data_IF_773747677731
#
_entry.id   IF_773747677731
#
_cell.length_a   1.000
_cell.length_b   1.000
_cell.length_c   1.000
_cell.angle_alpha   90.00
_cell.angle_beta   90.00
_cell.angle_gamma   90.00
#
_symmetry.space_group_name_H-M   'P 1'
#
loop_
_entity.id
_entity.type
_entity.pdbx_description
1 polymer ?
#
# COMPACT_ATOMS: atom_id res chain seq x y z
N UNK A 1 12.81 -11.58 9.41
CA UNK A 1 11.56 -11.50 9.71
C UNK A 1 11.64 -10.63 10.92
N UNK A 2 11.53 -10.62 12.14
CA UNK A 2 12.00 -10.31 13.33
C UNK A 2 11.72 -8.06 12.72
N UNK A 3 12.95 -8.17 11.47
CA UNK A 3 13.53 -6.42 11.25
C UNK A 3 12.30 -5.76 10.35
N UNK A 4 11.41 -6.98 9.81
CA UNK A 4 10.38 -6.72 8.86
C UNK A 4 9.35 -6.33 9.37
N UNK A 5 8.44 -6.92 10.05
CA UNK A 5 7.37 -6.45 10.86
C UNK A 5 7.40 -5.60 11.85
N UNK A 6 8.47 -5.15 12.75
CA UNK A 6 8.27 -4.06 12.98
C UNK A 6 8.81 -2.93 12.61
N UNK A 7 9.43 -2.88 11.08
CA UNK A 7 9.16 -1.98 10.38
C UNK A 7 8.21 -1.91 9.25
N UNK A 8 7.27 -2.39 9.26
CA UNK A 8 5.89 -2.40 8.74
C UNK A 8 5.04 -1.63 9.73
N UNK A 9 4.84 -1.79 10.70
CA UNK A 9 4.07 -1.08 12.27
C UNK A 9 5.06 0.37 12.45
N UNK A 10 6.35 0.33 12.52
CA UNK A 10 6.79 1.84 12.31
C UNK A 10 6.77 3.24 11.46
N UNK A 11 6.74 2.20 10.15
CA UNK A 11 6.51 2.96 8.86
C UNK A 11 5.21 3.41 8.00
N UNK A 12 4.24 2.71 8.72
CA UNK A 12 2.63 2.74 8.34
C UNK A 12 2.59 3.62 10.14
N UNK A 13 2.66 3.52 10.87
CA UNK A 13 2.51 4.66 12.12
C UNK A 13 3.12 5.73 12.07
N UNK A 14 4.21 5.89 11.56
CA UNK A 14 4.99 7.08 11.54
C UNK A 14 4.39 8.31 10.20
N UNK A 15 4.10 7.67 8.99
CA UNK A 15 3.52 8.42 8.09
C UNK A 15 2.25 8.96 7.83
N UNK A 16 2.18 10.19 8.12
CA UNK A 16 0.41 10.90 8.18
C UNK A 16 0.12 10.77 6.52
N UNK A 17 -1.01 10.92 6.96
CA UNK A 17 -2.32 10.51 5.85
C UNK A 17 -1.88 10.68 4.44
N UNK A 18 -1.59 9.85 3.14
CA UNK A 18 -1.88 10.21 2.20
C UNK A 18 -2.73 9.21 1.15
N UNK A 19 -3.47 9.42 0.63
CA UNK A 19 -4.51 8.17 -0.22
C UNK A 19 -3.93 7.22 -1.33
N UNK A 20 -2.82 8.23 -1.55
CA UNK A 20 -1.59 7.38 -2.43
C UNK A 20 -0.62 5.58 -1.82
N UNK A 21 -1.44 5.51 -0.81
CA UNK A 21 -0.94 4.45 -0.48
C UNK A 21 -2.22 3.65 0.59
N UNK A 22 -1.97 2.22 1.48
CA UNK A 22 -3.00 1.74 1.96
C UNK A 22 -2.18 2.14 3.43
N UNK A 23 -3.16 2.17 4.07
CA UNK A 23 -3.33 2.84 5.54
C UNK A 23 -3.54 1.48 6.96
N UNK A 24 -2.47 1.32 7.53
CA UNK A 24 -2.62 0.82 8.96
C UNK A 24 -3.79 1.27 9.99
N UNK A 25 -4.27 0.94 10.56
CA UNK A 25 -6.00 1.38 11.34
C UNK A 25 -5.27 0.38 12.84
N UNK A 26 -4.95 -0.84 12.40
CA UNK A 26 -4.59 -1.84 13.60
C UNK A 26 -3.40 -2.90 13.36
N UNK A 27 -2.91 -2.76 14.59
CA UNK A 27 -1.79 -3.77 14.91
C UNK A 27 -1.88 -4.57 16.19
N UNK A 28 -2.18 -5.70 15.89
CA UNK A 28 -2.41 -7.44 17.22
C UNK A 28 -2.35 -8.33 16.95
N UNK A 29 -2.04 -9.37 17.53
CA UNK A 29 -1.55 -10.50 18.20
C UNK A 29 -2.95 -11.62 18.10
N UNK A 30 -2.89 -12.34 17.40
CA UNK A 30 -3.80 -13.75 17.96
C UNK A 30 -2.63 -15.00 18.27
N UNK A 31 -3.25 -16.45 18.79
CA UNK A 31 -2.92 -17.22 18.90
C UNK A 31 -1.45 -17.94 17.82
N UNK A 32 -1.98 -17.60 17.20
CA UNK A 32 -1.45 -18.35 15.84
C UNK A 32 -1.09 -17.41 14.89
N UNK A 33 -1.31 -16.17 15.12
CA UNK A 33 -0.49 -15.19 13.92
C UNK A 33 -1.10 -13.81 14.15
N UNK A 34 0.04 -12.42 13.60
CA UNK A 34 0.20 -11.21 14.17
C UNK A 34 -0.78 -10.76 12.42
N UNK A 35 -1.46 -9.71 13.03
CA UNK A 35 -2.55 -9.31 12.30
C UNK A 35 -2.48 -8.04 12.15
N UNK A 36 -2.07 -7.38 10.40
CA UNK A 36 -2.14 -6.00 10.55
C UNK A 36 -3.66 -5.57 9.54
N UNK A 37 -4.44 -4.58 10.17
CA UNK A 37 -5.58 -4.29 9.49
C UNK A 37 -5.59 -3.13 8.56
N UNK A 38 -5.29 -3.67 7.53
CA UNK A 38 -5.24 -2.39 6.48
C UNK A 38 -6.07 -1.57 5.73
N UNK A 39 -6.16 -0.54 5.37
CA UNK A 39 -7.52 -0.09 3.99
C UNK A 39 -7.74 -1.39 2.83
N UNK A 40 -9.10 -1.55 2.71
CA UNK A 40 -9.35 -2.41 1.88
C UNK A 40 -9.23 -1.95 0.56
N UNK A 41 -9.16 -3.00 -0.40
CA UNK A 41 -8.25 -2.40 -1.54
C UNK A 41 -8.96 -3.44 -2.42
N UNK A 42 -11.04 -3.53 -2.76
CA UNK A 42 -11.47 -4.82 -3.42
C UNK A 42 -10.91 -4.43 -4.76
N UNK A 43 -10.73 -3.89 -5.72
CA UNK A 43 -10.68 -3.64 -6.49
C UNK A 43 -9.50 -4.58 -7.11
N UNK A 44 -8.54 -5.18 -6.56
CA UNK A 44 -7.45 -6.16 -6.79
C UNK A 44 -6.05 -5.67 -7.16
N UNK A 45 -5.24 -6.53 -7.46
CA UNK A 45 -4.13 -6.06 -7.60
C UNK A 45 -4.03 -5.93 -9.31
N UNK A 46 -3.07 -4.96 -9.51
CA UNK A 46 -2.70 -4.57 -10.85
C UNK A 46 -1.81 -5.44 -12.02
N UNK A 47 -1.60 -6.50 -11.06
CA UNK A 47 -1.11 -8.06 -12.04
C UNK A 47 -2.58 -9.04 -12.56
N UNK A 48 -3.49 -9.05 -11.93
CA UNK A 48 -4.81 -9.16 -12.16
C UNK A 48 -5.52 -8.78 -13.26
N UNK A 49 -5.33 -7.10 -12.98
CA UNK A 49 -5.70 -6.83 -14.39
C UNK A 49 -5.13 -6.80 -15.95
N UNK A 50 -3.75 -6.66 -15.82
CA UNK A 50 -2.53 -6.74 -16.76
C UNK A 50 -2.92 -8.43 -17.63
N UNK A 51 -3.01 -9.09 -16.78
CA UNK A 51 -2.77 -10.41 -17.38
C UNK A 51 -3.98 -11.56 -17.59
N UNK A 52 -5.70 -11.05 -16.84
CA UNK A 52 -6.24 -11.65 -16.77
C UNK A 52 -7.67 -11.48 -17.22
N UNK A 53 -7.89 -9.54 -16.96
CA UNK A 53 -8.72 -8.53 -17.58
C UNK A 53 -8.66 -8.41 -18.65
N UNK A 54 -7.27 -7.50 -19.33
CA UNK A 54 -6.68 -7.17 -20.49
C UNK A 54 -5.27 -7.53 -20.92
N UNK A 55 -5.46 -9.19 -21.21
CA UNK A 55 -4.04 -9.32 -21.75
C UNK A 55 -3.63 -9.13 -22.65
N UNK A 56 -2.93 -8.01 -22.71
CA UNK A 56 -2.15 -7.39 -24.10
C UNK A 56 -1.49 -6.03 -24.04
N UNK A 57 -2.16 -5.28 -22.36
CA UNK A 57 -1.87 -3.83 -21.72
C UNK A 57 -3.01 -3.20 -21.84
N UNK A 58 -2.77 -2.06 -21.20
CA UNK A 58 -3.70 -0.73 -20.77
C UNK A 58 -3.72 0.32 -21.91
N UNK A 59 -5.02 1.10 -22.50
CA UNK A 59 -4.64 1.99 -23.10
C UNK A 59 -3.92 3.22 -22.77
N UNK A 60 -2.84 4.24 -23.01
CA UNK A 60 -2.33 4.63 -22.31
C UNK A 60 -2.97 6.10 -21.85
N UNK A 61 -4.14 6.32 -21.96
CA UNK A 61 -5.03 7.03 -20.63
C UNK A 61 -4.96 6.49 -19.39
N UNK A 62 -5.23 5.14 -19.41
CA UNK A 62 -5.42 4.61 -18.23
C UNK A 62 -3.96 4.26 -17.69
N UNK A 63 -2.92 4.25 -18.10
CA UNK A 63 -1.55 3.80 -17.79
C UNK A 63 -0.85 5.56 -17.13
N UNK A 64 -1.25 6.68 -18.07
CA UNK A 64 -1.09 8.18 -17.28
C UNK A 64 -2.22 7.84 -16.40
N UNK A 65 -2.91 7.70 -15.96
CA UNK A 65 -3.40 8.00 -14.72
C UNK A 65 -2.81 7.19 -13.72
N UNK A 66 -2.82 5.57 -13.82
CA UNK A 66 -2.09 4.81 -12.31
C UNK A 66 -0.61 5.41 -12.35
N UNK A 67 0.07 5.74 -13.62
CA UNK A 67 1.51 6.13 -13.24
C UNK A 67 1.28 7.66 -12.50
N UNK A 68 0.85 8.34 -12.77
CA UNK A 68 0.36 9.90 -11.80
C UNK A 68 0.45 9.60 -10.72
N UNK A 69 -0.52 8.83 -10.47
CA UNK A 69 -0.72 8.09 -8.98
C UNK A 69 0.19 7.43 -8.10
N UNK A 70 0.74 6.63 -8.90
CA UNK A 70 2.06 5.70 -8.42
C UNK A 70 3.32 6.80 -8.31
N UNK A 71 3.45 8.17 -9.09
CA UNK A 71 4.27 8.80 -9.05
C UNK A 71 4.08 9.32 -7.65
N UNK A 72 2.99 10.13 -7.26
CA UNK A 72 2.56 10.98 -5.72
C UNK A 72 2.44 10.01 -4.36
N UNK A 73 2.52 9.02 -4.71
CA UNK A 73 2.79 7.57 -4.01
C UNK A 73 4.56 7.49 -3.55
N UNK A 74 4.87 7.35 -4.50
CA UNK A 74 6.37 7.52 -4.04
C UNK A 74 6.93 8.54 -3.77
N UNK A 75 6.23 9.56 -4.59
CA UNK A 75 7.29 11.11 -3.71
C UNK A 75 6.60 11.47 -2.09
N UNK A 76 5.59 10.88 -1.82
CA UNK A 76 5.12 10.85 -0.61
C UNK A 76 5.68 10.18 0.20
N UNK A 77 6.56 8.81 -0.30
CA UNK A 77 7.53 8.09 0.91
C UNK A 77 8.88 8.76 0.49
N UNK A 78 9.43 9.30 -0.84
CA UNK A 78 10.85 9.83 -0.77
C UNK A 78 10.71 11.00 0.22
N UNK A 79 9.71 11.81 0.43
CA UNK A 79 9.32 13.06 1.28
C UNK A 79 9.55 12.61 2.88
N UNK A 80 9.53 11.73 3.39
CA UNK A 80 9.61 10.63 4.59
C UNK A 80 10.63 10.17 4.54
N UNK A 81 11.42 10.35 3.73
CA UNK A 81 13.02 9.84 3.59
C UNK A 81 12.96 7.65 3.74
N UNK A 82 11.78 7.26 2.99
CA UNK A 82 11.77 6.43 3.07
C UNK A 82 11.71 5.55 1.62
N UNK A 83 12.39 4.41 1.03
CA UNK A 83 12.41 4.27 -0.09
C UNK A 83 12.31 2.43 -0.33
N UNK A 84 11.74 2.79 -1.60
CA UNK A 84 10.33 1.67 -1.49
C UNK A 84 11.03 -0.41 -1.63
N UNK A 85 11.58 0.12 -3.17
CA UNK A 85 12.03 -0.87 -3.42
C UNK A 85 11.56 -1.99 -4.15
N UNK A 86 10.39 -2.39 -4.39
CA UNK A 86 9.83 -3.65 -4.69
C UNK A 86 8.51 -2.98 -5.17
N UNK A 87 8.58 -2.16 -6.46
CA UNK A 87 7.54 -2.24 -7.28
C UNK A 87 7.23 -2.89 -8.32
N UNK A 88 5.93 -3.03 -8.16
CA UNK A 88 5.76 -4.21 -9.22
C UNK A 88 4.25 -4.73 -9.46
N UNK A 89 3.35 -4.59 -10.53
CA UNK A 89 2.47 -4.83 -10.74
C UNK A 89 1.55 -5.34 -9.64
N UNK A 90 1.66 -6.62 -8.91
CA UNK A 90 1.55 -7.23 -7.36
C UNK A 90 0.96 -6.27 -6.39
N UNK A 91 2.10 -5.32 -6.32
CA UNK A 91 1.88 -4.31 -5.04
C UNK A 91 1.29 -3.41 -5.39
N UNK A 92 0.72 -3.29 -7.02
CA UNK A 92 0.05 -1.65 -6.72
C UNK A 92 -2.06 -2.53 -6.71
N UNK A 93 -2.71 -2.36 -5.61
CA UNK A 93 -3.88 -2.73 -5.58
C UNK A 93 -4.84 -0.85 -6.07
N UNK A 94 -6.02 -1.95 -6.35
CA UNK A 94 -6.79 -0.96 -6.63
C UNK A 94 -8.66 -0.74 -5.52
N UNK A 95 -8.97 0.28 -5.27
CA UNK A 95 -10.10 0.40 -4.26
C UNK A 95 -11.13 0.62 -5.43
N UNK A 96 -12.57 0.22 -4.68
CA UNK A 96 -13.59 0.15 -5.39
C UNK A 96 -14.38 1.84 -6.43
N UNK A 97 -13.27 2.65 -5.98
CA UNK A 97 -13.53 3.73 -6.94
C UNK A 97 -12.52 3.48 -8.53
N UNK A 98 -11.35 2.68 -8.21
CA UNK A 98 -10.69 2.46 -9.44
C UNK A 98 -9.37 3.27 -9.13
N UNK A 99 -9.04 4.05 -8.13
CA UNK A 99 -8.05 4.30 -7.58
C UNK A 99 -6.47 3.66 -7.43
N UNK A 100 -5.25 3.61 -7.70
CA UNK A 100 -4.58 2.87 -7.19
C UNK A 100 -3.47 3.40 -6.22
N UNK A 101 -3.35 2.46 -5.44
CA UNK A 101 -2.48 2.37 -3.89
C UNK A 101 -1.49 1.34 -3.88
N UNK A 102 0.34 1.93 -3.79
CA UNK A 102 1.20 1.42 -3.15
C UNK A 102 0.86 0.37 -1.72
N UNK A 103 1.03 -0.95 -1.51
CA UNK A 103 0.88 -1.81 -0.68
C UNK A 103 2.27 -2.09 -0.71
N UNK A 104 2.28 -3.42 0.30
CA UNK A 104 3.55 -3.91 0.51
C UNK A 104 4.48 -3.47 0.70
N UNK A 105 4.87 -2.42 2.13
CA UNK A 105 6.47 -1.92 2.15
C UNK A 105 7.03 -2.98 3.02
N UNK A 106 7.28 -4.02 2.75
CA UNK A 106 7.89 -5.04 3.11
C UNK A 106 9.27 -5.18 3.39
N UNK A 107 9.93 -4.71 1.69
CA UNK A 107 11.48 -4.31 1.49
C UNK A 107 11.74 -2.82 1.63
N UNK A 108 10.66 -2.26 2.15
CA UNK A 108 10.96 -0.65 2.33
C UNK A 108 12.26 -0.40 3.65
N UNK A 109 12.62 0.86 3.57
CA UNK A 109 13.63 1.28 4.32
C UNK A 109 13.78 3.04 4.41
N UNK A 110 13.94 3.13 5.34
CA UNK A 110 14.04 4.98 5.96
C UNK A 110 15.53 5.27 5.85
N UNK A 111 15.98 6.25 5.34
CA UNK A 111 16.96 6.69 4.53
C UNK A 111 17.69 8.03 6.12
N UNK A 112 18.65 7.36 6.80
CA UNK A 112 18.77 8.10 8.07
C UNK A 112 19.72 9.31 6.50
N UNK A 113 19.19 10.68 7.40
CA UNK A 113 19.93 11.38 6.38
C UNK A 113 19.97 12.00 5.07
N UNK A 114 18.94 10.86 4.40
CA UNK A 114 19.03 11.05 2.87
C UNK A 114 20.01 10.27 2.43
N UNK A 115 21.05 8.87 2.92
CA UNK A 115 22.20 8.63 2.88
C UNK A 115 22.02 7.53 1.95
N UNK A 116 22.69 7.09 1.00
CA UNK A 116 22.66 6.03 -0.27
C UNK A 116 23.08 4.62 0.71
N UNK A 117 22.24 3.28 0.60
CA UNK A 117 22.43 2.21 1.18
C UNK A 117 22.98 1.35 0.27
N UNK A 118 23.08 0.07 0.78
CA UNK A 118 23.57 -0.65 0.23
C UNK A 118 23.21 -1.96 0.28
N UNK A 119 22.30 -2.93 -0.46
CA UNK A 119 21.55 -4.06 -0.02
C UNK A 119 21.10 -4.67 -1.39
N UNK A 120 21.17 -6.05 -1.97
CA UNK A 120 20.58 -6.64 -2.81
C UNK A 120 18.72 -7.18 -2.71
N UNK A 121 18.26 -6.49 -2.72
CA UNK A 121 16.74 -6.74 -2.41
C UNK A 121 15.61 -6.44 -3.75
N UNK A 122 14.73 -6.61 -3.91
CA UNK A 122 13.27 -6.71 -4.59
C UNK A 122 13.26 -7.82 -5.25
N UNK A 123 12.43 -7.22 -6.44
CA UNK A 123 11.76 -8.94 -7.39
C UNK A 123 12.17 -8.47 -8.46
N UNK A 124 13.19 -9.77 -9.01
CA UNK A 124 13.31 -10.08 -9.95
C UNK A 124 13.43 -9.84 -11.28
N UNK A 125 14.03 -8.92 -12.45
CA UNK A 125 13.14 -8.04 -13.45
C UNK A 125 12.77 -6.69 -13.06
N UNK A 126 12.33 -6.62 -11.87
CA UNK A 126 11.81 -5.14 -11.38
C UNK A 126 13.26 -4.47 -10.42
N UNK A 127 14.21 -4.91 -10.02
CA UNK A 127 15.49 -4.16 -9.24
C UNK A 127 16.30 -3.59 -10.51
N UNK A 128 16.60 -2.38 -9.89
CA UNK A 128 17.44 -1.44 -10.82
C UNK A 128 18.78 -2.23 -11.03
N UNK A 129 19.57 -1.54 -12.13
CA UNK A 129 21.42 -2.45 -12.65
C UNK A 129 21.90 -1.92 -11.35
N UNK A 130 22.05 -1.11 -10.56
CA UNK A 130 22.86 -0.24 -9.33
C UNK A 130 22.26 -1.42 -8.11
N UNK A 131 21.08 -2.29 -8.02
CA UNK A 131 20.55 -2.84 -7.21
C UNK A 131 21.14 -4.34 -7.00
N UNK A 132 21.28 -4.78 -8.47
CA UNK A 132 21.61 -6.02 -9.55
C UNK A 132 23.21 -6.15 -9.35
N UNK A 133 23.95 -5.16 -9.55
CA UNK A 133 25.26 -4.76 -9.46
C UNK A 133 25.90 -4.38 -7.84
N UNK A 134 25.09 -4.88 -6.80
CA UNK A 134 25.22 -4.39 -5.78
C UNK A 134 26.40 -3.49 -5.15
N UNK A 135 25.73 -2.08 -5.82
CA UNK A 135 26.35 -0.69 -5.75
C UNK A 135 25.52 -0.17 -4.16
N UNK A 136 25.83 0.94 -4.39
CA UNK A 136 25.15 1.86 -3.11
C UNK A 136 23.99 2.94 -4.01
N UNK A 137 22.74 2.64 -3.81
CA UNK A 137 21.74 3.30 -3.91
C UNK A 137 21.08 4.07 -3.25
N UNK A 138 20.00 5.30 -3.50
CA UNK A 138 18.66 5.93 -2.35
C UNK A 138 17.85 5.46 -3.93
N UNK A 139 16.80 7.16 -3.80
CA UNK A 139 15.64 7.12 -4.24
C UNK A 139 15.35 6.48 -6.09
N UNK A 140 16.33 6.94 -7.07
CA UNK A 140 16.33 6.33 -8.11
C UNK A 140 15.55 5.23 -8.62
N UNK A 141 16.64 3.97 -7.62
CA UNK A 141 15.72 2.73 -7.50
C UNK A 141 13.91 2.19 -7.91
N UNK A 142 13.26 3.44 -7.33
CA UNK A 142 11.98 3.08 -7.12
C UNK A 142 11.56 3.99 -8.50
N UNK A 143 12.50 4.97 -9.00
CA UNK A 143 11.89 5.75 -10.61
C UNK A 143 12.09 4.48 -11.56
N UNK A 144 13.35 3.80 -11.47
CA UNK A 144 13.31 2.54 -12.26
C UNK A 144 11.95 1.44 -12.36
N UNK A 145 11.46 1.40 -11.23
CA UNK A 145 10.42 0.38 -11.24
C UNK A 145 9.18 1.00 -11.35
N UNK A 146 9.40 2.16 -11.52
CA UNK A 146 7.91 3.34 -12.04
C UNK A 146 8.23 2.76 -13.53
N UNK A 147 9.27 3.00 -14.05
CA UNK A 147 9.32 2.82 -15.65
C UNK A 147 8.85 1.34 -16.11
N UNK A 148 9.35 0.09 -15.45
CA UNK A 148 9.49 -0.94 -15.64
C UNK A 148 7.42 -1.43 -15.50
N UNK A 149 6.93 -0.80 -14.69
CA UNK A 149 5.46 -1.10 -14.64
C UNK A 149 4.61 -0.42 -15.46
N UNK A 150 4.68 1.47 -15.96
CA UNK A 150 4.81 1.97 -17.38
C UNK A 150 4.90 1.22 -18.65
N UNK A 151 6.04 0.33 -18.80
CA UNK A 151 6.07 -0.06 -20.06
C UNK A 151 5.44 -1.56 -19.80
N UNK A 152 4.95 -1.95 -18.37
CA UNK A 152 4.56 -3.54 -18.95
C UNK A 152 3.23 -3.48 -18.89
N UNK A 153 2.30 -2.14 -18.31
CA UNK A 153 1.02 -1.58 -18.62
C UNK A 153 0.62 -1.40 -20.16
N UNK A 154 1.62 -0.78 -20.89
CA UNK A 154 1.54 -0.16 -21.94
C UNK A 154 1.74 -1.80 -23.12
N UNK A 155 2.78 -2.68 -22.77
CA UNK A 155 3.25 -3.66 -23.67
C UNK A 155 2.00 -5.11 -23.53
N UNK A 156 1.83 -5.15 -22.30
CA UNK A 156 1.19 -6.41 -21.59
C UNK A 156 2.32 -7.18 -21.03
N UNK A 157 3.72 -7.20 -20.82
CA UNK A 157 4.51 -7.67 -20.62
C UNK A 157 5.84 -6.92 -20.02
N UNK A 158 6.81 -7.54 -19.30
CA UNK A 158 7.98 -6.86 -18.56
C UNK A 158 9.32 -6.25 -19.34
N UNK A 159 9.89 -5.60 -19.11
CA UNK A 159 10.72 -5.18 -20.27
C UNK A 159 12.10 -6.08 -20.46
N UNK A 160 12.18 -6.98 -19.39
CA UNK A 160 13.30 -7.82 -19.53
C UNK A 160 12.77 -9.29 -19.18
N UNK A 161 11.81 -9.48 -19.22
CA UNK A 161 11.02 -10.87 -18.65
C UNK A 161 9.64 -11.14 -19.43
N UNK A 162 9.66 -12.10 -20.30
CA UNK A 162 8.99 -12.66 -20.53
C UNK A 162 7.77 -13.19 -19.97
N UNK A 163 6.37 -13.14 -20.06
CA UNK A 163 5.42 -13.69 -19.33
C UNK A 163 5.69 -15.20 -20.14
N UNK A 164 5.75 -16.25 -18.72
CA UNK A 164 5.79 -17.57 -18.38
C UNK A 164 7.25 -18.21 -19.01
N UNK A 165 8.54 -16.98 -19.17
CA UNK A 165 9.39 -17.67 -19.81
C UNK A 165 10.25 -18.14 -18.53
N UNK A 166 10.46 -19.15 -18.66
CA UNK A 166 11.78 -20.55 -17.94
C UNK A 166 13.18 -19.80 -18.02
N UNK A 167 13.68 -18.75 -18.10
CA UNK A 167 14.58 -18.17 -17.59
C UNK A 167 15.23 -18.12 -16.27
N UNK A 168 16.80 -18.63 -16.48
CA UNK A 168 17.67 -18.75 -14.96
C UNK A 168 17.59 -17.18 -14.78
N UNK A 169 17.68 -17.08 -13.29
CA UNK A 169 17.75 -15.71 -12.56
C UNK A 169 18.99 -14.80 -13.13
N UNK A 170 20.80 -15.68 -13.20
CA UNK A 170 21.18 -14.51 -13.74
C UNK A 170 20.86 -13.90 -14.98
N UNK A 171 20.44 -14.61 -16.34
CA UNK A 171 20.07 -14.37 -17.50
C UNK A 171 19.66 -12.84 -17.24
N UNK A 172 17.92 -12.94 -16.85
CA UNK A 172 17.61 -11.61 -16.47
C UNK A 172 18.12 -10.58 -15.78
N UNK A 173 18.91 -10.40 -14.70
CA UNK A 173 19.55 -9.85 -14.39
C UNK A 173 21.15 -8.92 -15.43
N UNK A 174 21.72 -10.43 -16.31
CA UNK A 174 22.31 -9.91 -17.41
C UNK A 174 21.48 -9.13 -18.38
N UNK A 175 20.07 -9.18 -18.79
CA UNK A 175 18.96 -8.10 -19.37
C UNK A 175 19.26 -6.99 -18.80
N UNK A 176 19.21 -6.98 -17.44
CA UNK A 176 18.50 -5.66 -17.07
C UNK A 176 20.11 -5.24 -16.79
N UNK A 177 21.11 -5.66 -16.74
CA UNK A 177 22.24 -4.42 -16.96
C UNK A 177 23.08 -4.20 -18.16
N UNK A 178 22.60 -4.90 -19.25
CA UNK A 178 23.33 -4.41 -20.73
C UNK A 178 21.85 -4.58 -21.72
N UNK A 179 21.31 -4.83 -22.07
CA UNK A 179 20.12 -5.17 -23.06
C UNK A 179 19.21 -3.80 -22.46
N UNK A 180 19.17 -3.28 -23.76
CA UNK A 180 18.08 -1.84 -23.90
C UNK A 180 16.90 -2.50 -24.26
N UNK A 181 16.22 -1.48 -23.95
CA UNK A 181 14.39 -2.35 -23.70
C UNK A 181 13.73 -1.64 -24.79
N UNK A 182 12.96 -2.80 -25.87
CA UNK A 182 12.42 -2.87 -26.87
C UNK A 182 11.09 -2.09 -27.20
N UNK A 183 10.31 -1.25 -27.91
CA UNK A 183 8.98 -0.61 -27.61
C UNK A 183 8.24 -0.90 -29.04
N UNK A 184 7.26 -1.36 -28.97
CA UNK A 184 6.48 -1.84 -29.80
C UNK A 184 5.60 -0.21 -30.33
N UNK A 185 4.53 -0.63 -31.67
CA UNK A 185 3.59 0.61 -31.82
C UNK A 185 3.24 1.15 -30.57
N UNK A 186 2.51 0.15 -29.74
CA UNK A 186 1.06 0.59 -28.82
C UNK A 186 2.28 1.98 -27.90
N UNK A 187 3.12 2.15 -27.98
CA UNK A 187 3.66 3.54 -27.33
C UNK A 187 3.82 4.55 -28.07
N UNK A 188 3.21 5.67 -27.89
CA UNK A 188 3.31 6.79 -28.32
C UNK A 188 4.48 7.40 -27.37
N UNK A 189 5.12 8.31 -28.34
CA UNK A 189 6.31 9.04 -28.28
C UNK A 189 6.98 10.03 -26.59
N UNK A 190 5.75 9.95 -26.73
CA UNK A 190 5.62 10.87 -24.84
C UNK A 190 6.19 9.45 -24.11
N UNK A 191 5.30 8.38 -24.69
CA UNK A 191 5.75 7.11 -23.61
C UNK A 191 7.10 6.25 -23.30
N UNK A 192 7.43 6.65 -24.96
CA UNK A 192 9.06 5.71 -25.03
C UNK A 192 9.72 6.91 -24.35
N UNK A 193 9.77 8.11 -24.44
CA UNK A 193 10.77 9.14 -24.12
C UNK A 193 10.30 8.99 -22.63
N UNK A 194 9.32 8.91 -21.52
CA UNK A 194 9.15 8.57 -20.50
C UNK A 194 10.12 7.12 -20.26
N UNK A 195 9.00 6.08 -20.51
CA UNK A 195 10.21 4.79 -19.81
C UNK A 195 11.28 4.64 -20.21
N UNK A 196 11.87 5.67 -21.42
CA UNK A 196 13.60 5.93 -21.74
C UNK A 196 14.20 6.85 -20.85
N UNK A 197 13.68 7.82 -20.36
CA UNK A 197 14.25 8.51 -19.34
C UNK A 197 13.98 7.33 -17.92
N UNK A 198 13.08 6.89 -17.48
CA UNK A 198 12.99 5.85 -16.36
C UNK A 198 14.15 4.43 -15.98
N UNK A 199 14.15 4.14 -17.44
CA UNK A 199 14.71 2.86 -17.55
C UNK A 199 16.18 3.02 -17.94
N UNK A 200 16.41 4.51 -17.62
CA UNK A 200 18.23 4.94 -17.70
C UNK A 200 18.87 3.95 -16.85
N UNK A 201 20.05 3.38 -17.21
CA UNK A 201 20.73 2.27 -16.67
C UNK A 201 21.53 2.84 -15.53
N UNK A 202 22.55 4.08 -16.07
CA UNK A 202 23.16 5.07 -15.00
C UNK A 202 22.44 5.93 -13.98
N UNK A 203 21.86 5.43 -13.32
CA UNK A 203 21.34 6.56 -11.90
C UNK A 203 21.04 7.66 -12.22
N UNK A 204 22.56 8.62 -12.50
CA UNK A 204 22.54 9.76 -12.68
C UNK A 204 22.03 10.81 -13.81
N UNK A 205 21.97 10.02 -14.86
CA UNK A 205 21.42 10.41 -15.97
C UNK A 205 19.46 9.62 -16.24
N UNK A 206 19.06 8.78 -15.02
CA UNK A 206 17.89 8.73 -14.62
C UNK A 206 16.70 9.73 -14.55
N UNK A 207 15.41 9.52 -15.27
CA UNK A 207 14.67 10.85 -14.84
C UNK A 207 13.94 10.64 -13.18
N UNK A 208 13.79 11.70 -12.68
CA UNK A 208 13.73 12.05 -11.25
C UNK A 208 15.07 11.74 -10.40
N UNK A 209 16.31 11.51 -11.18
CA UNK A 209 17.62 11.45 -10.53
C UNK A 209 18.59 12.89 -10.82
N UNK A 210 18.21 13.32 -12.58
CA UNK A 210 19.15 13.87 -12.97
C UNK A 210 19.32 15.55 -12.97
N UNK A 211 17.64 16.13 -12.68
CA UNK A 211 17.45 17.26 -12.25
C UNK A 211 17.11 17.60 -11.02
N UNK A 212 18.12 17.24 -10.31
CA UNK A 212 16.59 17.60 -8.98
C UNK A 212 17.93 18.11 -8.08
N UNK A 213 17.61 19.40 -6.85
CA UNK A 213 18.18 19.73 -5.71
C UNK A 213 18.51 18.96 -4.57
N UNK A 214 17.49 17.82 -4.54
CA UNK A 214 17.72 17.08 -3.55
C UNK A 214 17.23 15.64 -4.07
N UNK A 215 17.69 14.50 -3.78
CA UNK A 215 17.39 13.17 -3.59
C UNK A 215 16.18 12.96 -3.77
N UNK A 216 15.04 13.10 -2.84
CA UNK A 216 14.14 13.25 -2.72
C UNK A 216 12.98 13.82 -3.26
N UNK A 217 13.40 14.66 -4.13
CA UNK A 217 12.75 15.72 -5.26
C UNK A 217 12.28 15.40 -6.41
N UNK A 218 12.88 13.86 -6.75
CA UNK A 218 12.60 13.68 -7.85
C UNK A 218 11.00 13.49 -8.50
N UNK A 219 10.47 13.84 -7.97
CA UNK A 219 8.84 13.43 -8.73
C UNK A 219 8.67 14.49 -10.02
N UNK A 220 9.31 16.02 -9.12
CA UNK A 220 9.21 17.18 -9.76
C UNK A 220 9.01 16.89 -11.32
N UNK A 221 10.63 16.48 -11.68
CA UNK A 221 11.11 15.94 -12.81
C UNK A 221 9.84 15.25 -13.95
N UNK A 222 9.68 14.54 -13.12
CA UNK A 222 8.58 13.22 -13.88
C UNK A 222 7.40 14.00 -14.11
N UNK A 223 6.89 14.51 -13.30
CA UNK A 223 5.85 15.94 -13.28
C UNK A 223 5.66 16.62 -14.18
N UNK A 224 6.78 17.27 -14.74
CA UNK A 224 6.91 17.91 -15.93
C UNK A 224 6.96 17.23 -16.93
N UNK A 225 7.21 15.95 -17.21
CA UNK A 225 7.70 15.11 -18.73
C UNK A 225 6.33 14.99 -19.42
N UNK A 226 6.46 15.57 -20.60
CA UNK A 226 5.60 15.66 -21.89
C UNK A 226 4.34 14.49 -21.59
N UNK A 227 4.76 13.24 -21.22
CA UNK A 227 3.44 11.93 -20.95
C UNK A 227 2.71 12.89 -20.16
N UNK A 228 2.64 13.44 -18.72
CA UNK A 228 2.03 13.52 -18.24
C UNK A 228 1.32 15.35 -18.33
N UNK A 229 1.85 16.28 -19.30
CA UNK A 229 1.81 17.80 -19.15
C UNK A 229 1.43 18.18 -20.55
N UNK A 230 1.52 17.34 -21.64
CA UNK A 230 0.68 17.20 -23.04
C UNK A 230 -0.26 16.37 -23.32
N UNK A 231 -1.47 16.92 -24.13
CA UNK A 231 -2.41 16.51 -24.19
C UNK A 231 -1.78 15.52 -25.61
N UNK A 232 -2.63 14.46 -26.07
CA UNK A 232 -2.29 13.52 -27.03
C UNK A 232 -3.59 13.14 -27.31
N UNK A 233 -4.31 13.39 -28.95
CA UNK A 233 -5.43 13.31 -29.60
C UNK A 233 -5.30 11.57 -30.05
N UNK A 234 -4.54 10.87 -30.18
CA UNK A 234 -4.32 9.51 -30.72
C UNK A 234 -4.51 8.91 -29.31
N UNK A 235 -4.11 9.21 -28.48
CA UNK A 235 -4.15 8.04 -27.25
C UNK A 235 -5.37 8.81 -25.90
N UNK A 236 -5.86 9.79 -26.53
CA UNK A 236 -7.28 10.19 -25.28
C UNK A 236 -6.51 10.98 -24.23
N UNK A 237 -4.92 10.85 -23.76
CA UNK A 237 -4.12 11.72 -22.87
C UNK A 237 -4.53 13.28 -23.12
N UNK A 238 -5.36 13.67 -21.53
CA UNK A 238 -4.71 15.26 -21.11
C UNK A 238 -3.72 15.53 -20.24
N UNK A 239 -3.68 16.42 -20.05
CA UNK A 239 -2.78 17.03 -19.23
C UNK A 239 -2.97 16.75 -17.45
N UNK A 240 -2.62 15.86 -17.07
CA UNK A 240 -2.50 15.77 -15.61
C UNK A 240 -2.75 16.45 -14.83
N UNK A 241 -4.21 17.04 -14.09
CA UNK A 241 -4.54 18.22 -13.10
C UNK A 241 -3.69 18.08 -11.93
N UNK A 242 -2.70 17.72 -11.83
CA UNK A 242 -1.97 17.31 -10.15
C UNK A 242 -2.43 18.07 -9.01
N UNK A 243 -2.82 19.05 -9.14
CA UNK A 243 -3.70 19.14 -7.49
C UNK A 243 -4.74 18.84 -7.73
N UNK A 244 -5.61 18.58 -8.35
CA UNK A 244 -6.70 17.73 -8.11
C UNK A 244 -6.38 15.85 -8.10
N UNK A 245 -5.81 15.38 -8.54
CA UNK A 245 -4.98 14.31 -8.81
C UNK A 245 -4.49 14.05 -6.84
N UNK A 246 -3.63 15.04 -6.32
CA UNK A 246 -3.27 14.97 -4.93
C UNK A 246 -4.60 15.11 -4.38
N UNK A 247 -5.97 15.76 -4.64
CA UNK A 247 -7.12 15.44 -3.69
C UNK A 247 -8.09 14.61 -3.74
N UNK A 248 -7.49 13.80 -4.81
CA UNK A 248 -8.54 12.66 -5.10
C UNK A 248 -9.90 12.42 -6.23
N UNK A 249 -9.47 13.78 -6.48
CA UNK A 249 -10.53 14.66 -7.04
C UNK A 249 -10.72 14.34 -8.55
N UNK A 250 -10.24 13.52 -9.04
CA UNK A 250 -10.06 13.35 -10.57
C UNK A 250 -10.68 11.81 -10.79
N UNK A 251 -11.60 11.45 -11.54
CA UNK A 251 -12.06 10.45 -12.03
C UNK A 251 -11.47 9.71 -12.71
N UNK A 252 -10.87 8.19 -12.12
CA UNK A 252 -10.48 7.10 -12.51
C UNK A 252 -11.29 6.91 -13.93
N UNK A 253 -10.25 6.35 -14.70
CA UNK A 253 -10.27 6.23 -16.23
C UNK A 253 -11.04 4.51 -16.26
N UNK A 254 -11.02 3.90 -15.25
CA UNK A 254 -11.75 2.62 -14.94
C UNK A 254 -12.02 2.38 -13.60
N UNK A 255 -13.11 1.90 -13.45
CA UNK A 255 -14.28 1.18 -11.94
C UNK A 255 -13.94 0.03 -12.36
N UNK A 256 -13.67 -0.19 -10.92
CA UNK A 256 -14.20 -1.76 -10.82
C UNK A 256 -15.71 -2.17 -10.18
N UNK A 257 -15.97 -3.10 -10.94
CA UNK A 257 -17.38 -3.95 -11.04
C UNK A 257 -17.78 -4.47 -9.03
N UNK A 258 -18.53 -3.93 -8.44
CA UNK A 258 -18.65 -3.99 -6.77
C UNK A 258 -19.35 -5.58 -6.78
N UNK A 259 -19.89 -6.35 -7.90
CA UNK A 259 -20.56 -7.77 -8.30
C UNK A 259 -18.95 -8.20 -8.08
N UNK A 260 -17.90 -7.95 -8.88
CA UNK A 260 -16.74 -8.96 -9.15
C UNK A 260 -15.53 -8.83 -8.54
N UNK A 261 -14.86 -10.25 -8.17
CA UNK A 261 -13.88 -10.47 -7.36
C UNK A 261 -12.52 -10.45 -8.14
N UNK A 262 -11.61 -9.69 -7.79
CA UNK A 262 -10.49 -9.45 -8.43
C UNK A 262 -9.32 -10.18 -8.47
N UNK A 263 -9.41 -11.50 -7.98
CA UNK A 263 -8.70 -12.13 -7.35
C UNK A 263 -8.83 -13.82 -8.15
N UNK A 264 -7.75 -14.18 -7.66
CA UNK A 264 -7.77 -15.78 -8.59
C UNK A 264 -8.95 -16.37 -7.15
N UNK A 265 -9.54 -18.25 -7.44
CA UNK A 265 -10.05 -18.57 -6.94
C UNK A 265 -9.07 -18.91 -5.62
N UNK A 266 -9.72 -19.31 -4.40
CA UNK A 266 -9.28 -19.63 -3.27
C UNK A 266 -8.61 -21.37 -3.74
N UNK A 267 -9.10 -21.92 -4.29
CA UNK A 267 -8.72 -23.41 -4.60
C UNK A 267 -7.36 -22.91 -5.65
N UNK A 268 -6.64 -22.05 -6.16
CA UNK A 268 -5.75 -21.70 -6.69
C UNK A 268 -4.48 -21.13 -6.33
N UNK A 269 -5.21 -20.59 -4.97
CA UNK A 269 -3.56 -20.27 -3.88
C UNK A 269 -2.74 -21.24 -3.29
N UNK A 270 -1.64 -21.48 -3.78
CA UNK A 270 -0.53 -22.47 -3.51
C UNK A 270 -0.48 -22.28 -1.54
N UNK A 271 -1.30 -23.42 -1.05
CA UNK A 271 -0.69 -23.28 0.70
C UNK A 271 0.44 -23.63 0.53
N UNK A 272 1.18 -23.18 1.76
CA UNK A 272 2.79 -23.71 1.68
C UNK A 272 2.38 -24.78 2.63
N UNK A 273 3.21 -25.86 3.00
CA UNK A 273 3.20 -26.34 4.27
C UNK A 273 3.88 -26.05 5.33
N UNK A 274 2.78 -26.73 6.42
CA UNK A 274 3.21 -26.20 7.62
C UNK A 274 4.36 -26.81 8.15
N UNK A 275 5.41 -25.67 8.63
CA UNK A 275 6.68 -26.45 9.41
C UNK A 275 6.42 -26.76 10.83
N UNK A 276 6.66 -28.11 11.13
CA UNK A 276 6.03 -28.48 12.39
C UNK A 276 7.77 -27.96 13.19
N UNK A 277 7.78 -28.15 15.11
CA UNK A 277 8.23 -28.65 15.47
C UNK A 277 9.05 -26.83 15.74
N UNK A 278 8.67 -25.75 15.65
CA UNK A 278 9.07 -24.60 15.50
C UNK A 278 8.34 -24.20 17.05
N UNK A 279 9.26 -23.99 17.83
CA UNK A 279 9.13 -23.26 19.18
C UNK A 279 9.08 -22.38 19.78
N UNK A 280 8.10 -21.44 20.32
CA UNK A 280 8.28 -19.58 20.55
C UNK A 280 8.98 -19.50 21.52
N UNK A 281 10.21 -18.80 21.57
CA UNK A 281 10.53 -18.50 23.29
C UNK A 281 10.04 -17.06 23.66
N UNK A 282 10.64 -17.00 24.96
CA UNK A 282 10.76 -15.31 25.48
C UNK A 282 11.09 -14.38 23.96
N UNK A 283 12.19 -14.14 23.98
CA UNK A 283 12.29 -13.33 22.89
C UNK A 283 11.37 -12.91 21.80
N UNK A 284 10.68 -14.39 21.34
CA UNK A 284 9.11 -14.47 20.22
C UNK A 284 8.37 -13.69 20.88
N UNK A 285 7.91 -13.80 22.20
CA UNK A 285 6.58 -13.09 23.00
C UNK A 285 7.32 -11.70 23.11
N UNK A 286 8.35 -10.81 23.35
CA UNK A 286 8.95 -10.10 23.75
C UNK A 286 8.48 -9.21 22.32
N UNK A 287 8.98 -9.78 21.62
CA UNK A 287 9.02 -9.26 20.03
C UNK A 287 7.54 -9.28 19.88
N UNK A 288 6.49 -9.81 19.69
CA UNK A 288 4.84 -9.85 19.66
C UNK A 288 4.11 -8.65 20.23
N UNK A 289 4.43 -8.35 21.53
CA UNK A 289 4.25 -7.37 22.24
C UNK A 289 4.31 -6.00 22.01
N UNK A 290 5.92 -5.83 21.22
CA UNK A 290 6.12 -4.66 20.82
C UNK A 290 5.28 -4.81 19.18
N UNK A 291 4.42 -5.58 18.90
CA UNK A 291 4.09 -5.10 17.38
C UNK A 291 3.02 -5.01 17.79
N UNK A 292 2.07 -5.55 18.70
CA UNK A 292 0.80 -5.92 19.11
C UNK A 292 0.56 -4.03 19.81
N UNK A 293 0.65 -2.72 18.45
CA UNK A 293 0.73 -1.38 19.22
C UNK A 293 -1.25 -1.33 19.06
N UNK A 294 -1.88 -2.10 18.95
CA UNK A 294 -3.27 -1.83 18.62
C UNK A 294 -3.71 -0.64 17.92
N UNK A 295 -5.12 0.49 18.12
CA UNK A 295 -5.31 1.23 16.92
C UNK A 295 -3.92 2.30 16.68
N UNK A 296 -4.11 2.75 15.53
CA UNK A 296 -2.71 3.41 15.11
C UNK A 296 -3.72 5.10 15.14
N UNK A 297 -3.57 6.14 16.15
CA UNK A 297 -4.20 7.33 15.94
C UNK A 297 -5.13 7.54 15.44
N UNK A 298 -4.73 7.99 14.00
CA UNK A 298 -5.24 8.55 12.76
C UNK A 298 -6.36 7.96 12.02
N UNK A 299 -5.80 6.99 11.66
CA UNK A 299 -6.72 5.89 10.71
C UNK A 299 -7.98 5.23 11.52
N UNK A 300 -7.78 5.58 12.92
CA UNK A 300 -8.95 5.10 13.75
C UNK A 300 -10.03 6.01 14.01
N UNK A 301 -9.51 7.69 14.60
CA UNK A 301 -10.58 8.60 14.65
C UNK A 301 -10.42 9.09 13.24
N UNK A 302 -9.88 8.67 12.25
CA UNK A 302 -10.98 8.75 10.62
C UNK A 302 -12.18 7.85 10.03
N UNK A 303 -11.84 6.84 11.42
CA UNK A 303 -13.00 5.38 11.26
C UNK A 303 -14.16 5.76 12.04
N UNK A 304 -14.09 6.50 13.03
CA UNK A 304 -15.14 7.31 14.38
C UNK A 304 -15.67 7.86 13.88
N UNK A 305 -15.23 9.17 12.55
CA UNK A 305 -15.78 10.29 11.63
C UNK A 305 -16.93 9.52 10.52
N UNK A 306 -16.25 8.87 9.81
CA UNK A 306 -16.51 8.14 8.53
C UNK A 306 -17.33 7.25 8.78
N UNK A 307 -17.80 6.62 10.13
CA UNK A 307 -18.90 5.61 10.38
C UNK A 307 -19.62 6.73 11.31
N UNK A 308 -19.85 7.79 11.12
CA UNK A 308 -20.71 8.60 12.10
C UNK A 308 -20.83 8.88 13.52
N UNK A 309 -20.06 7.84 14.45
CA UNK A 309 -20.04 7.46 15.91
C UNK A 309 -19.25 8.60 16.51
N UNK A 310 -18.73 9.42 15.65
CA UNK A 310 -17.89 11.03 16.25
C UNK A 310 -19.15 11.61 16.35
N UNK A 311 -20.07 12.01 15.45
CA UNK A 311 -20.95 12.14 15.50
C UNK A 311 -22.14 12.21 16.36
N UNK A 312 -22.73 10.85 16.58
CA UNK A 312 -23.35 10.12 17.51
C UNK A 312 -23.37 10.51 19.10
N UNK A 313 -21.76 10.57 19.22
CA UNK A 313 -21.19 10.20 21.09
C UNK A 313 -20.39 11.36 20.85
N UNK A 314 -19.93 12.58 20.64
CA UNK A 314 -19.70 13.59 20.38
C UNK A 314 -20.29 14.75 21.20
N UNK A 315 -21.43 14.48 22.11
CA UNK A 315 -22.48 15.11 23.08
C UNK A 315 -21.65 15.81 24.46
N UNK A 316 -21.98 16.79 24.68
CA UNK A 316 -21.59 17.81 25.74
C UNK A 316 -22.78 18.29 26.64
N UNK A 317 -23.80 17.70 26.39
CA UNK A 317 -25.11 18.38 26.63
C UNK A 317 -26.15 17.40 26.65
N UNK A 318 -26.76 17.44 27.96
CA UNK A 318 -28.02 17.07 27.75
C UNK A 318 -29.66 17.62 27.52
N UNK A 319 -30.22 17.26 26.90
CA UNK A 319 -31.61 18.30 27.00
C UNK A 319 -31.91 19.20 27.87
N UNK A 320 -31.80 18.88 29.13
CA UNK A 320 -31.75 20.27 29.82
C UNK A 320 -30.71 20.98 29.87
N UNK A 321 -30.07 21.04 29.12
CA UNK A 321 -28.52 22.21 29.18
C UNK A 321 -27.80 21.77 30.29
N UNK A 322 -27.68 20.42 30.79
CA UNK A 322 -27.10 20.44 31.97
C UNK A 322 -25.60 19.28 31.19
N UNK A 323 -24.06 19.11 31.82
CA UNK A 323 -23.60 18.88 31.50
C UNK A 323 -23.20 17.10 30.99
N UNK A 324 -23.37 16.29 30.16
CA UNK A 324 -23.06 14.73 30.40
C UNK A 324 -22.68 14.14 31.26
N UNK A 325 -22.64 13.42 32.27
CA UNK A 325 -22.29 12.89 33.01
C UNK A 325 -20.44 12.35 32.99
N UNK A 326 -20.38 11.91 32.04
CA UNK A 326 -18.82 12.15 31.59
C UNK A 326 -17.97 12.85 31.55
N UNK A 327 -18.55 14.31 31.69
CA UNK A 327 -17.91 15.84 31.67
C UNK A 327 -18.45 16.56 33.04
N UNK A 328 -19.54 15.70 33.63
CA UNK A 328 -19.40 16.47 35.33
C UNK A 328 -17.76 16.38 35.98
N UNK A 329 -17.68 17.37 36.66
CA UNK A 329 -16.22 17.58 37.98
C UNK A 329 -16.42 16.62 39.15
N UNK A 330 -17.73 16.35 39.48
CA UNK A 330 -18.13 15.74 40.63
C UNK A 330 -18.00 14.21 40.29
N UNK A 331 -16.64 13.56 40.04
CA UNK A 331 -16.36 12.37 39.58
C UNK A 331 -16.91 11.38 40.84
N UNK A 332 -18.24 11.19 40.52
CA UNK A 332 -18.98 9.52 41.46
C UNK A 332 -19.58 9.72 40.01
N UNK A 333 -18.98 8.16 39.40
CA UNK A 333 -20.31 7.40 38.81
C UNK A 333 -20.80 6.86 40.16
N UNK A 334 -22.07 7.24 40.37
CA UNK A 334 -23.09 6.71 41.30
C UNK A 334 -23.34 5.45 40.29
N UNK A 335 -22.96 4.17 40.50
CA UNK A 335 -23.12 3.00 40.35
C UNK A 335 -24.63 2.50 41.52
N UNK A 336 -25.67 3.08 41.07
CA UNK A 336 -27.24 3.12 41.47
C UNK A 336 -27.39 1.88 41.57
N UNK A 337 -26.55 1.08 42.83
CA UNK A 337 -27.59 -0.16 43.37
C UNK A 337 -29.40 0.40 43.93
N UNK A 338 -30.30 0.37 43.21
CA UNK A 338 -31.54 -0.03 43.30
C UNK A 338 -32.31 -0.09 42.29
N UNK A 339 -32.55 -1.20 41.93
CA UNK A 339 -33.88 -1.39 41.04
C UNK A 339 -34.26 -0.75 39.80
N UNK A 340 -34.75 -1.37 38.95
CA UNK A 340 -35.65 -1.80 38.09
C UNK A 340 -35.30 -0.98 36.68
N UNK A 341 -35.02 -1.49 35.74
CA UNK A 341 -35.47 -0.71 34.51
C UNK A 341 -34.88 0.79 34.37
N UNK A 342 -33.71 0.91 33.48
CA UNK A 342 -33.29 1.99 32.62
C UNK A 342 -31.71 1.55 31.96
N UNK A 343 -31.23 1.65 30.74
CA UNK A 343 -30.28 1.25 30.48
C UNK A 343 -28.95 1.42 31.31
N UNK A 344 -28.27 0.38 31.40
CA UNK A 344 -26.58 0.80 31.42
C UNK A 344 -26.28 1.20 30.48
N UNK A 345 -25.44 2.45 30.20
CA UNK A 345 -24.62 3.14 29.09
C UNK A 345 -23.84 2.06 28.93
N UNK A 346 -23.81 2.50 27.06
CA UNK A 346 -23.17 1.41 26.03
C UNK A 346 -21.53 0.77 26.22
N UNK A 347 -21.23 1.86 27.12
CA UNK A 347 -19.61 2.14 27.39
C UNK A 347 -19.22 0.80 28.56
N UNK A 348 -20.38 1.23 29.30
CA UNK A 348 -19.89 0.05 30.44
C UNK A 348 -20.46 -1.42 29.77
N UNK A 349 -20.89 -1.78 28.86
CA UNK A 349 -21.28 -3.08 28.21
C UNK A 349 -20.08 -3.18 27.09
N UNK A 350 -19.79 -2.52 26.69
CA UNK A 350 -17.82 -2.87 25.88
C UNK A 350 -16.91 -3.04 26.80
N UNK A 351 -16.68 -2.27 27.10
CA UNK A 351 -15.13 -2.32 28.28
C UNK A 351 -14.98 -2.90 29.92
N UNK A 352 -15.99 -3.72 30.22
CA UNK A 352 -15.68 -4.47 31.54
C UNK A 352 -14.84 -5.73 31.10
N UNK A 353 -13.34 -5.33 31.85
CA UNK A 353 -12.46 -5.95 31.83
C UNK A 353 -13.24 -7.38 32.34
N UNK A 354 -13.05 -9.16 32.23
CA UNK A 354 -12.39 -9.95 32.88
C UNK A 354 -11.47 -10.27 31.46
N UNK A 355 -10.00 -10.48 31.83
CA UNK A 355 -9.21 -11.30 31.70
C UNK A 355 -9.59 -12.63 31.22
N UNK A 356 -9.99 -13.22 30.08
CA UNK A 356 -10.25 -14.48 29.55
C UNK A 356 -11.72 -14.47 28.49
N UNK A 357 -11.22 -14.31 27.42
CA UNK A 357 -12.66 -14.51 26.30
C UNK A 357 -13.40 -13.33 25.84
N UNK A 358 -12.85 -13.75 24.09
CA UNK A 358 -13.57 -12.25 23.28
C UNK A 358 -14.78 -11.92 23.22
N UNK A 359 -15.48 -10.39 23.65
CA UNK A 359 -16.48 -9.90 23.07
C UNK A 359 -16.66 -9.61 22.15
N UNK A 360 -17.60 -10.71 21.38
CA UNK A 360 -18.14 -10.93 19.74
C UNK A 360 -19.17 -9.70 19.88
N UNK A 361 -19.09 -8.29 19.71
CA UNK A 361 -20.21 -7.49 19.64
C UNK A 361 -21.14 -7.95 18.50
N UNK A 362 -22.25 -9.05 18.65
CA UNK A 362 -23.55 -9.22 17.95
C UNK A 362 -24.55 -7.04 17.96
N UNK A 363 -24.06 -6.16 16.87
CA UNK A 363 -24.97 -5.32 16.41
C UNK A 363 -25.90 -6.46 15.20
N UNK A 364 -26.94 -6.60 16.49
CA UNK A 364 -28.15 -6.59 15.18
C UNK A 364 -28.33 -5.51 14.78
N UNK A 365 -28.71 -5.49 13.63
CA UNK A 365 -29.30 -4.35 12.74
C UNK A 365 -28.70 -3.76 12.32
N UNK A 366 -26.77 -3.65 11.27
CA UNK A 366 -26.58 -3.56 10.22
C UNK A 366 -25.98 -4.72 9.65
N UNK A 367 -26.62 -4.80 8.36
CA UNK A 367 -26.40 -5.84 7.28
C UNK A 367 -24.30 -6.01 7.46
N UNK A 368 -23.77 -6.59 8.15
CA UNK A 368 -22.56 -7.06 7.85
C UNK A 368 -22.55 -8.29 7.36
N UNK A 369 -23.57 -8.58 6.39
CA UNK A 369 -23.28 -9.74 5.27
C UNK A 369 -22.28 -8.78 4.28
N UNK A 370 -21.28 -9.41 4.21
CA UNK A 370 -20.13 -9.11 2.67
C UNK A 370 -19.25 -7.99 3.09
N UNK A 371 -18.65 -8.25 4.00
CA UNK A 371 -17.10 -7.13 4.35
C UNK A 371 -15.92 -8.85 4.20
N UNK A 372 -15.46 -9.36 4.05
CA UNK A 372 -14.52 -10.39 3.27
C UNK A 372 -13.20 -9.86 3.95
N UNK A 373 -13.06 -9.98 5.35
CA UNK A 373 -11.42 -9.90 5.55
C UNK A 373 -10.57 -10.41 5.19
N UNK A 374 -9.75 -9.96 4.33
CA UNK A 374 -8.63 -10.82 3.99
C UNK A 374 -7.43 -10.33 4.75
N UNK A 375 -7.39 -11.48 5.63
CA UNK A 375 -6.06 -11.34 6.62
C UNK A 375 -4.90 -11.53 5.30
N UNK A 376 -4.03 -10.39 5.24
CA UNK A 376 -2.68 -11.11 4.63
C UNK A 376 -2.21 -11.45 5.88
N UNK A 377 -2.19 -12.98 5.30
CA UNK A 377 -1.19 -14.33 6.05
C UNK A 377 0.10 -13.97 5.85
N UNK A 378 1.08 -13.39 5.98
CA UNK A 378 2.87 -13.57 5.81
C UNK A 378 3.15 -14.67 6.09
N UNK A 379 2.80 -15.88 4.49
CA UNK A 379 3.03 -16.77 4.51
C UNK A 379 4.82 -17.37 4.38
N UNK A 380 5.28 -17.91 4.82
CA UNK A 380 7.05 -17.89 5.50
C UNK A 380 7.49 -18.74 3.58
N UNK A 381 8.70 -18.36 3.03
CA UNK A 381 8.59 -19.02 1.94
C UNK A 381 10.23 -20.25 3.01
N UNK A 382 10.50 -21.72 2.72
CA UNK A 382 10.93 -22.43 3.66
C UNK A 382 12.42 -21.68 3.26
N UNK A 383 13.42 -21.60 4.12
CA UNK A 383 14.92 -21.22 3.98
C UNK A 383 15.82 -22.99 3.91
N UNK A 384 16.34 -22.85 2.79
CA UNK A 384 17.02 -24.31 2.80
C UNK A 384 18.53 -23.04 3.15
N UNK A 385 19.44 -24.00 4.04
CA UNK A 385 20.34 -23.75 4.90
C UNK A 385 21.44 -23.27 3.84
#
# INVERSE_FOLDING_TARGET
LVYFISRHTRIYGHIRISFLKVSLAYAYETKDALCLVLTLMNGGDLKFHLYNLMPGGFDEKRVQFYAAEITLGLQHLHKERILYRDLKPENILLDDYGHVRISDLGLAVELKDNEPIKGRVGTVGYMAPEIVKNERYSYGVDWWGLGCLIYEMIEGKAPFRQRKEKVKREEVERRVREDQEKYSDKFSEAARTLCRGLLHKEPSFRLGCRRVSKPEEGAEEIRAHSFFNTADANTGREPVPWKKMEAGKVTPPFCPDPRAVYAKDVLDIEQFSTVKGVRLDANDTQFYGKFSTGCVSIPWQNEMIETECFQELNVFYEEDGSLVPSLRPDGQVQLDKKNGSSSAGFFSRLFKRKVGSFLVCRLRNMNWQSRVCFSAELTIPPFSL
#
